data_IF_091773612776
#
_entry.id   IF_091773612776
#
_cell.length_a   1.000
_cell.length_b   1.000
_cell.length_c   1.000
_cell.angle_alpha   90.00
_cell.angle_beta   90.00
_cell.angle_gamma   90.00
#
_symmetry.space_group_name_H-M   'P 1'
#
loop_
_entity.id
_entity.type
_entity.pdbx_description
1 polymer ?
#
# COMPACT_ATOMS: atom_id res chain seq x y z
N UNK A 1 -18.50 -22.00 -9.71
CA UNK A 1 -19.41 -21.41 -8.94
C UNK A 1 -19.87 -19.69 -9.64
N UNK A 2 -20.85 -19.63 -10.46
CA UNK A 2 -20.87 -18.31 -10.95
C UNK A 2 -21.20 -16.99 -9.74
N UNK A 3 -19.72 -16.30 -10.39
CA UNK A 3 -19.84 -14.73 -9.45
C UNK A 3 -21.14 -14.37 -8.97
N UNK A 4 -21.62 -13.85 -8.50
CA UNK A 4 -22.80 -12.89 -7.77
C UNK A 4 -21.95 -11.81 -8.30
N UNK A 5 -22.50 -11.12 -9.42
CA UNK A 5 -22.66 -9.69 -9.81
C UNK A 5 -23.41 -8.62 -9.35
N UNK A 6 -22.25 -7.65 -8.50
CA UNK A 6 -22.62 -6.84 -7.34
C UNK A 6 -23.98 -5.61 -8.47
N UNK A 7 -24.93 -5.43 -7.35
CA UNK A 7 -25.97 -4.69 -7.59
C UNK A 7 -25.59 -3.26 -8.34
N UNK A 8 -24.69 -2.96 -7.78
CA UNK A 8 -24.09 -2.01 -8.77
C UNK A 8 -23.49 -2.12 -10.65
N UNK A 9 -23.20 -2.93 -10.16
CA UNK A 9 -22.32 -3.76 -11.89
C UNK A 9 -23.70 -3.89 -12.87
N UNK A 10 -24.73 -4.44 -12.21
CA UNK A 10 -25.85 -4.65 -12.57
C UNK A 10 -26.47 -3.46 -13.21
N UNK A 11 -26.78 -2.58 -12.36
CA UNK A 11 -27.25 -1.31 -12.81
C UNK A 11 -26.39 -0.30 -13.83
N UNK A 12 -25.26 -0.25 -13.78
CA UNK A 12 -24.35 -0.31 -15.20
C UNK A 12 -24.36 -0.76 -16.35
N UNK A 13 -24.98 -2.16 -16.25
CA UNK A 13 -25.67 -2.63 -17.27
C UNK A 13 -26.35 -2.22 -17.74
N UNK A 14 -27.65 -2.28 -17.21
CA UNK A 14 -28.82 -1.39 -17.94
C UNK A 14 -28.61 -0.29 -17.82
N UNK A 15 -28.17 0.57 -17.49
CA UNK A 15 -27.67 2.15 -17.96
C UNK A 15 -26.51 1.89 -19.27
N UNK A 16 -25.82 1.35 -19.77
CA UNK A 16 -25.39 1.25 -20.87
C UNK A 16 -25.97 0.87 -21.92
N UNK A 17 -26.90 -0.04 -21.84
CA UNK A 17 -28.19 0.34 -22.57
C UNK A 17 -29.25 1.70 -22.80
N UNK A 18 -28.65 2.23 -22.07
CA UNK A 18 -29.52 3.61 -22.48
C UNK A 18 -29.88 4.17 -20.62
N UNK A 19 -30.77 5.76 -20.70
CA UNK A 19 -30.96 6.29 -19.67
C UNK A 19 -32.40 5.33 -18.79
N UNK A 20 -32.78 5.51 -17.57
CA UNK A 20 -33.66 4.44 -17.26
C UNK A 20 -34.30 5.30 -16.19
N UNK A 21 -35.79 5.09 -16.21
CA UNK A 21 -36.12 5.73 -14.79
C UNK A 21 -35.94 4.84 -14.02
N UNK A 22 -36.26 5.59 -12.23
CA UNK A 22 -35.18 4.57 -11.44
C UNK A 22 -36.49 3.90 -10.90
N UNK A 23 -37.94 3.75 -11.04
CA UNK A 23 -38.82 2.29 -11.18
C UNK A 23 -38.04 1.06 -11.94
N UNK A 24 -37.43 1.26 -13.07
CA UNK A 24 -37.13 0.51 -13.93
C UNK A 24 -36.10 -0.47 -13.73
N UNK A 25 -35.04 0.85 -12.93
CA UNK A 25 -33.32 0.71 -12.23
C UNK A 25 -34.05 -0.41 -10.88
N UNK A 26 -34.91 -0.10 -10.15
CA UNK A 26 -35.44 -0.77 -9.07
C UNK A 26 -35.79 -2.33 -9.43
N UNK A 27 -36.62 -2.60 -10.67
CA UNK A 27 -37.02 -3.65 -10.94
C UNK A 27 -36.21 -4.15 -11.54
N UNK A 28 -34.94 -3.94 -12.33
CA UNK A 28 -33.70 -4.89 -13.16
C UNK A 28 -32.89 -5.09 -12.30
N UNK A 29 -32.40 -4.36 -11.03
CA UNK A 29 -31.38 -4.70 -10.17
C UNK A 29 -31.93 -5.43 -9.13
N UNK A 30 -32.98 -4.37 -8.18
CA UNK A 30 -33.73 -4.89 -7.32
C UNK A 30 -34.62 -5.81 -7.11
N UNK A 31 -35.18 -6.31 -7.85
CA UNK A 31 -36.63 -7.29 -8.35
C UNK A 31 -37.62 -6.78 -7.93
N UNK A 32 -37.34 -5.15 -7.55
CA UNK A 32 -38.60 -4.73 -6.79
C UNK A 32 -39.81 -4.19 -7.43
N UNK A 33 -41.16 -4.55 -7.51
CA UNK A 33 -42.53 -4.72 -8.47
C UNK A 33 -43.16 -3.55 -7.15
N UNK A 34 -43.18 -3.49 -6.15
CA UNK A 34 -43.76 -3.02 -5.43
C UNK A 34 -44.06 -1.82 -5.44
N UNK A 35 -44.07 -0.73 -3.83
CA UNK A 35 -44.57 0.68 -4.19
C UNK A 35 -43.30 1.25 -4.10
N UNK A 36 -44.03 2.66 -5.64
CA UNK A 36 -43.13 3.12 -6.26
C UNK A 36 -42.30 4.24 -4.88
N UNK A 37 -42.20 4.84 -3.90
CA UNK A 37 -41.64 5.35 -2.75
C UNK A 37 -40.65 4.65 -2.28
N UNK A 38 -40.50 3.44 -2.01
CA UNK A 38 -39.80 2.56 -1.56
C UNK A 38 -38.44 1.42 -2.29
N UNK A 39 -39.19 1.48 -3.54
CA UNK A 39 -38.46 1.08 -4.80
C UNK A 39 -37.37 2.53 -4.91
N UNK A 40 -38.06 3.57 -5.15
CA UNK A 40 -36.95 4.73 -5.15
C UNK A 40 -35.97 5.23 -4.54
N UNK A 41 -36.50 5.07 -3.02
CA UNK A 41 -35.35 4.87 -1.95
C UNK A 41 -34.17 4.07 -1.78
N UNK A 42 -34.66 3.15 -2.33
CA UNK A 42 -33.61 2.39 -2.38
C UNK A 42 -32.94 1.79 -3.23
N UNK A 43 -32.84 2.84 -4.99
CA UNK A 43 -32.14 3.16 -5.73
C UNK A 43 -31.49 4.25 -5.48
N UNK A 44 -32.22 5.28 -5.17
CA UNK A 44 -31.23 6.38 -4.69
C UNK A 44 -30.37 5.99 -2.96
N UNK A 45 -30.77 5.54 -2.46
CA UNK A 45 -29.30 4.72 -1.74
C UNK A 45 -28.73 4.08 -2.27
N UNK A 46 -28.76 3.33 -2.85
CA UNK A 46 -27.79 1.81 -3.62
C UNK A 46 -26.65 3.29 -4.83
N UNK A 47 -27.18 4.40 -5.80
CA UNK A 47 -26.71 4.56 -6.90
C UNK A 47 -26.41 6.54 -6.47
N UNK A 48 -27.18 6.79 -5.75
CA UNK A 48 -26.94 8.07 -5.16
C UNK A 48 -26.14 8.59 -4.56
N UNK A 49 -25.07 8.25 -4.22
CA UNK A 49 -23.92 8.52 -3.71
C UNK A 49 -22.70 8.12 -4.71
N UNK A 50 -22.81 7.58 -5.75
CA UNK A 50 -22.11 7.16 -6.72
C UNK A 50 -21.90 7.79 -8.35
N UNK A 51 -20.59 8.15 -7.97
CA UNK A 51 -20.44 9.92 -8.90
C UNK A 51 -20.24 9.09 -10.36
N UNK A 52 -20.63 7.54 -10.71
CA UNK A 52 -20.59 6.60 -11.81
C UNK A 52 -22.25 7.04 -12.66
N UNK A 53 -23.13 7.55 -11.32
CA UNK A 53 -24.08 7.69 -12.06
C UNK A 53 -24.78 8.85 -11.70
N UNK A 54 -25.87 9.62 -13.09
CA UNK A 54 -26.45 10.83 -12.54
C UNK A 54 -28.20 10.68 -12.58
N UNK A 55 -28.63 11.27 -11.89
CA UNK A 55 -30.29 11.18 -12.24
C UNK A 55 -30.94 12.81 -12.17
N UNK A 56 -31.36 12.68 -13.10
CA UNK A 56 -32.67 13.93 -13.52
C UNK A 56 -33.69 14.28 -12.65
N UNK A 57 -33.57 15.79 -12.05
CA UNK A 57 -35.66 15.77 -11.37
C UNK A 57 -36.98 14.96 -11.63
N UNK A 58 -36.79 14.29 -13.22
CA UNK A 58 -38.07 13.69 -13.44
C UNK A 58 -37.42 11.79 -13.08
N UNK A 59 -36.26 11.63 -12.42
CA UNK A 59 -35.66 10.27 -11.72
C UNK A 59 -35.25 9.63 -12.80
N UNK A 60 -34.65 9.72 -13.85
CA UNK A 60 -34.17 9.22 -15.09
C UNK A 60 -32.58 9.30 -14.53
N UNK A 61 -32.23 8.19 -14.46
CA UNK A 61 -30.71 7.63 -14.44
C UNK A 61 -30.21 7.26 -15.55
N UNK A 62 -28.86 8.16 -15.63
CA UNK A 62 -27.80 8.10 -16.59
C UNK A 62 -26.38 7.26 -16.25
N UNK A 63 -25.59 6.92 -17.24
CA UNK A 63 -23.90 6.53 -16.53
C UNK A 63 -23.80 8.28 -17.02
N UNK A 64 -22.80 8.50 -16.26
CA UNK A 64 -21.53 10.11 -16.56
C UNK A 64 -21.08 9.07 -17.37
N UNK A 65 -20.73 9.62 -18.52
CA UNK A 65 -19.47 9.23 -19.77
C UNK A 65 -18.24 9.66 -19.34
N UNK A 66 -18.20 10.92 -18.24
CA UNK A 66 -17.02 11.31 -17.71
C UNK A 66 -16.27 10.50 -16.13
N UNK A 67 -17.52 9.71 -15.62
CA UNK A 67 -17.27 8.98 -14.53
C UNK A 67 -16.39 7.56 -14.81
N UNK A 68 -15.14 7.52 -13.78
CA UNK A 68 -14.36 6.68 -14.02
C UNK A 68 -15.23 5.32 -13.39
N UNK A 69 -15.01 4.38 -14.35
CA UNK A 69 -15.02 3.18 -13.43
C UNK A 69 -14.25 2.98 -12.03
N UNK A 70 -14.94 3.08 -10.65
CA UNK A 70 -13.98 2.40 -9.52
C UNK A 70 -13.12 1.24 -9.67
N UNK A 71 -12.12 1.53 -9.63
CA UNK A 71 -10.67 1.11 -9.13
C UNK A 71 -11.41 -0.11 -7.91
N UNK A 72 -10.22 -0.98 -7.57
CA UNK A 72 -9.69 -1.62 -5.91
C UNK A 72 -9.92 -0.61 -5.25
N UNK A 73 -11.38 -0.11 -4.25
CA UNK A 73 -11.25 0.52 -3.48
C UNK A 73 -10.19 0.46 -2.38
N UNK A 74 -9.55 1.94 -1.85
CA UNK A 74 -8.09 1.78 -0.75
C UNK A 74 -8.32 0.82 0.29
N UNK A 75 -9.62 0.99 0.80
CA UNK A 75 -10.09 -0.40 2.07
C UNK A 75 -9.73 -1.43 1.96
N UNK A 76 -10.03 -1.86 0.30
CA UNK A 76 -9.94 -3.23 -0.01
C UNK A 76 -8.63 -3.87 -0.76
N UNK A 77 -7.70 -3.37 -0.95
CA UNK A 77 -6.28 -3.06 -1.12
C UNK A 77 -5.39 -3.71 0.10
N UNK A 78 -5.01 -4.87 -0.07
CA UNK A 78 -3.87 -5.45 0.57
C UNK A 78 -1.93 -4.64 0.20
N UNK A 79 -1.73 -4.03 1.02
CA UNK A 79 -0.56 -2.87 0.88
C UNK A 79 0.77 -4.03 1.83
N UNK A 80 2.43 -3.90 1.29
CA UNK A 80 3.19 -4.54 1.68
C UNK A 80 3.81 -3.49 1.86
N UNK A 81 4.16 -3.26 2.67
CA UNK A 81 5.23 -2.00 2.99
C UNK A 81 6.83 -2.89 3.26
N UNK A 82 7.73 -2.17 2.28
CA UNK A 82 9.23 -2.82 2.44
C UNK A 82 10.28 -1.74 2.59
N UNK A 83 10.62 -1.77 3.53
CA UNK A 83 12.14 -1.55 3.77
C UNK A 83 13.49 -2.37 3.69
N UNK A 84 14.50 -1.60 3.02
CA UNK A 84 16.02 -2.46 3.23
C UNK A 84 16.52 -1.49 3.36
N UNK A 85 18.30 -2.48 4.31
CA UNK A 85 19.34 -2.04 4.45
C UNK A 85 20.03 -2.63 3.29
N UNK A 86 21.00 -1.70 2.91
CA UNK A 86 22.18 -2.51 1.53
C UNK A 86 23.53 -2.14 2.24
N UNK A 87 24.22 -2.97 1.50
CA UNK A 87 26.02 -2.80 1.61
C UNK A 87 26.48 -1.21 1.12
N UNK A 88 25.44 -0.50 0.19
CA UNK A 88 25.64 0.86 -0.58
C UNK A 88 24.42 1.29 -1.35
N UNK A 89 24.72 2.38 -1.95
CA UNK A 89 23.50 2.86 -2.80
C UNK A 89 23.23 2.47 -4.17
N UNK A 90 24.03 1.40 -4.88
CA UNK A 90 24.01 1.40 -6.13
C UNK A 90 23.65 -0.72 -6.49
N UNK A 91 22.52 -1.02 -6.27
CA UNK A 91 22.18 -2.07 -6.75
C UNK A 91 22.55 -2.80 -8.12
N UNK A 92 23.06 -1.72 -8.96
CA UNK A 92 23.26 -2.02 -10.38
C UNK A 92 25.03 -1.89 -10.17
N UNK A 93 25.77 -1.89 -9.07
CA UNK A 93 27.10 -2.00 -8.84
C UNK A 93 27.74 -3.02 -7.65
N UNK A 94 26.89 -4.10 -7.86
CA UNK A 94 26.82 -4.93 -6.98
C UNK A 94 26.64 -5.04 -5.43
N UNK A 95 25.83 -3.87 -4.66
CA UNK A 95 25.89 -3.57 -3.52
C UNK A 95 24.85 -4.82 -3.31
N UNK A 96 24.49 -5.18 -1.95
CA UNK A 96 23.94 -6.43 -1.75
C UNK A 96 22.59 -5.96 -0.54
N UNK A 97 21.54 -6.94 -0.53
CA UNK A 97 21.19 -6.14 0.62
C UNK A 97 21.70 -6.93 2.00
N UNK A 98 21.44 -6.63 3.10
CA UNK A 98 21.58 -6.79 4.21
C UNK A 98 20.44 -6.95 5.75
N UNK A 99 19.44 -6.28 5.63
CA UNK A 99 18.25 -6.38 6.07
C UNK A 99 17.05 -5.88 5.38
N UNK A 100 16.25 -6.75 5.56
CA UNK A 100 14.73 -6.93 4.90
C UNK A 100 14.07 -7.10 5.80
N UNK A 101 13.09 -5.48 5.80
CA UNK A 101 11.85 -5.29 6.66
C UNK A 101 10.24 -5.03 6.26
N UNK A 102 9.30 -5.86 6.46
CA UNK A 102 8.47 -6.08 5.51
C UNK A 102 7.04 -5.96 6.51
N UNK A 103 5.99 -4.85 6.15
CA UNK A 103 4.89 -4.73 7.47
C UNK A 103 3.54 -4.86 6.13
N UNK A 104 2.90 -5.62 6.54
CA UNK A 104 1.27 -5.84 6.14
C UNK A 104 0.30 -4.99 6.22
N UNK A 105 -0.04 -3.86 5.20
CA UNK A 105 -1.44 -3.58 6.02
C UNK A 105 -2.52 -3.98 5.29
N UNK A 106 -4.20 -3.89 5.64
CA UNK A 106 -5.07 -4.48 5.54
C UNK A 106 -6.50 -3.71 6.40
N UNK A 107 -7.01 -3.01 5.34
CA UNK A 107 -8.55 -2.68 5.92
C UNK A 107 -8.24 -1.60 6.91
N UNK A 108 -6.98 -0.55 6.68
CA UNK A 108 -6.50 0.30 7.67
C UNK A 108 -5.70 -0.38 8.80
N UNK A 109 -5.79 -1.50 8.87
CA UNK A 109 -4.55 -1.90 10.05
C UNK A 109 -3.18 -2.47 9.64
N UNK A 110 -2.32 -2.24 10.80
CA UNK A 110 -0.69 -3.06 10.30
C UNK A 110 -1.14 -3.95 11.15
N UNK A 111 -0.46 -4.69 10.16
CA UNK A 111 -0.89 -6.61 10.55
C UNK A 111 0.34 -7.47 10.62
N UNK A 112 0.65 -8.23 10.19
CA UNK A 112 2.06 -9.09 9.91
C UNK A 112 2.79 -8.75 10.04
N UNK A 113 4.07 -8.63 10.53
CA UNK A 113 5.71 -8.35 10.51
C UNK A 113 6.88 -9.50 10.43
N UNK A 114 7.80 -8.93 9.38
CA UNK A 114 8.88 -9.84 9.26
C UNK A 114 9.73 -9.13 9.05
N UNK A 115 10.87 -9.43 9.99
CA UNK A 115 11.94 -8.94 9.67
C UNK A 115 13.28 -9.66 9.66
N UNK A 116 14.30 -9.61 8.69
CA UNK A 116 15.34 -10.94 8.70
C UNK A 116 16.75 -9.91 8.15
N UNK A 117 17.53 -10.21 8.78
CA UNK A 117 19.12 -9.87 8.21
C UNK A 117 19.34 -10.58 6.94
N UNK A 118 20.18 -10.07 6.43
CA UNK A 118 20.73 -11.09 4.90
C UNK A 118 22.24 -11.12 5.04
N UNK A 119 22.65 -12.20 4.76
CA UNK A 119 24.34 -11.97 4.80
C UNK A 119 24.45 -12.16 3.23
N UNK A 120 25.06 -10.76 3.02
CA UNK A 120 25.29 -10.40 1.38
C UNK A 120 26.60 -11.02 0.73
N UNK A 121 26.91 -11.95 1.48
CA UNK A 121 28.19 -12.79 0.86
C UNK A 121 29.39 -11.74 0.49
N UNK A 122 29.58 -10.73 1.49
CA UNK A 122 30.71 -9.67 1.05
C UNK A 122 31.30 -8.66 2.46
N UNK A 123 31.78 -7.98 2.89
CA UNK A 123 32.06 -7.25 3.81
C UNK A 123 31.00 -5.76 3.76
N UNK A 124 30.62 -5.35 4.69
CA UNK A 124 29.62 -4.14 5.09
C UNK A 124 30.75 -3.37 5.12
N UNK A 125 30.65 -2.17 4.29
CA UNK A 125 31.51 -0.65 4.60
C UNK A 125 31.28 -0.54 5.76
N UNK A 126 32.43 0.24 6.54
CA UNK A 126 32.20 0.98 8.15
C UNK A 126 31.64 1.82 8.18
N UNK A 127 31.51 2.94 6.77
CA UNK A 127 30.43 3.85 6.89
C UNK A 127 29.09 3.47 6.70
N UNK A 128 28.41 2.35 6.21
CA UNK A 128 27.25 1.71 6.38
C UNK A 128 26.84 1.14 7.33
N UNK A 129 27.70 0.32 8.32
CA UNK A 129 28.09 -0.79 9.84
C UNK A 129 27.89 0.71 10.46
N UNK A 130 28.05 1.96 10.81
CA UNK A 130 28.13 3.19 11.38
C UNK A 130 26.87 3.46 11.06
N UNK A 131 26.27 3.61 10.07
CA UNK A 131 25.02 4.04 9.59
C UNK A 131 23.33 3.71 9.85
N UNK A 132 23.78 1.96 9.57
CA UNK A 132 22.54 1.22 9.61
C UNK A 132 22.97 0.09 11.42
N UNK A 133 24.08 0.11 11.84
CA UNK A 133 24.21 -0.07 13.18
C UNK A 133 24.44 -1.94 12.65
N UNK A 134 24.30 -2.23 11.36
CA UNK A 134 24.35 -3.65 10.85
C UNK A 134 26.05 -3.84 10.94
N UNK A 135 26.83 -4.93 11.54
CA UNK A 135 27.74 -5.57 11.41
C UNK A 135 28.21 -6.61 10.44
N UNK A 136 29.55 -6.80 9.95
CA UNK A 136 29.67 -8.16 9.49
C UNK A 136 29.44 -9.59 10.47
N UNK A 137 29.49 -9.31 11.34
CA UNK A 137 29.73 -10.67 12.29
C UNK A 137 27.87 -10.77 13.03
N UNK A 138 27.06 -9.41 12.74
CA UNK A 138 25.64 -9.73 12.82
C UNK A 138 24.84 -10.37 11.39
N UNK A 139 25.14 -10.41 10.34
CA UNK A 139 25.32 -11.13 9.31
C UNK A 139 25.80 -12.63 8.82
N UNK A 140 26.93 -12.75 9.28
CA UNK A 140 28.18 -13.86 9.02
C UNK A 140 27.07 -14.93 9.14
N UNK A 141 25.98 -15.20 10.89
CA UNK A 141 25.23 -16.14 10.26
C UNK A 141 23.72 -16.00 10.11
N UNK A 142 23.54 -15.09 8.92
CA UNK A 142 22.48 -14.60 8.90
C UNK A 142 22.23 -15.58 7.38
N UNK A 143 21.14 -15.80 7.17
CA UNK A 143 20.30 -16.52 5.77
C UNK A 143 21.17 -15.86 4.43
N UNK A 144 22.14 -16.00 3.55
CA UNK A 144 22.24 -15.41 2.29
C UNK A 144 20.82 -14.97 1.22
N UNK A 145 20.31 -14.04 0.54
CA UNK A 145 19.21 -13.70 -0.30
C UNK A 145 18.54 -14.92 -0.76
N UNK A 146 19.28 -15.98 -1.39
CA UNK A 146 18.87 -17.00 -1.91
C UNK A 146 17.64 -17.71 -0.87
N UNK A 147 18.31 -18.01 1.05
CA UNK A 147 17.41 -18.55 1.65
C UNK A 147 16.10 -17.63 2.35
N UNK A 148 16.40 -16.33 1.89
CA UNK A 148 14.87 -15.32 2.00
C UNK A 148 14.01 -15.12 1.11
N UNK A 149 14.08 -15.74 -0.47
CA UNK A 149 13.93 -15.50 -1.70
C UNK A 149 12.11 -15.88 -1.70
N UNK A 150 12.13 -17.03 -1.48
CA UNK A 150 10.71 -17.88 -1.23
C UNK A 150 9.71 -16.87 -0.30
N UNK A 151 10.29 -16.84 1.12
CA UNK A 151 9.28 -16.04 2.09
C UNK A 151 8.86 -14.65 1.71
N UNK A 152 9.95 -14.24 0.96
CA UNK A 152 9.68 -12.59 0.96
C UNK A 152 8.66 -12.37 -0.67
N UNK A 153 8.92 -13.25 -1.46
CA UNK A 153 7.71 -13.86 -3.00
C UNK A 153 6.52 -14.03 -2.21
N UNK A 154 6.29 -14.81 -1.57
CA UNK A 154 5.23 -15.04 -0.37
C UNK A 154 4.30 -13.90 0.07
N UNK A 155 5.16 -12.82 0.87
CA UNK A 155 4.91 -11.54 1.31
C UNK A 155 4.39 -10.40 0.02
N UNK A 156 4.85 -10.81 -0.72
CA UNK A 156 4.37 -9.58 -1.94
C UNK A 156 3.24 -10.51 -2.64
N UNK A 157 3.07 -11.56 -2.94
CA UNK A 157 1.94 -11.85 -3.71
C UNK A 157 0.46 -11.43 -3.76
N UNK A 158 -0.01 -10.59 -4.44
CA UNK A 158 -1.52 -10.26 -4.67
C UNK A 158 -1.76 -8.69 -4.03
N UNK A 159 -0.18 -8.78 -3.48
CA UNK A 159 -0.47 -6.94 -2.92
C UNK A 159 0.24 -5.87 -3.61
N UNK A 160 0.10 -4.45 -2.83
CA UNK A 160 0.72 -3.59 -3.57
C UNK A 160 1.52 -2.95 -2.94
N UNK A 161 3.22 -3.76 -3.49
CA UNK A 161 4.09 -2.82 -2.87
C UNK A 161 4.28 -1.65 -2.57
N UNK A 162 5.03 -1.34 -0.94
CA UNK A 162 5.10 -0.25 -1.04
C UNK A 162 6.39 0.64 -0.15
N UNK A 163 7.12 1.30 -0.60
CA UNK A 163 8.33 2.00 0.22
C UNK A 163 8.41 3.26 0.58
N UNK A 164 9.27 3.69 1.09
CA UNK A 164 9.76 5.27 1.31
C UNK A 164 11.11 5.68 0.41
N UNK A 165 10.51 5.93 -0.78
CA UNK A 165 11.26 5.70 -2.22
C UNK A 165 11.28 4.29 -2.96
N UNK A 166 10.22 3.59 -2.78
CA UNK A 166 9.90 2.71 -3.57
C UNK A 166 10.70 2.19 -4.69
N UNK A 167 11.52 3.16 -5.51
CA UNK A 167 12.17 2.89 -6.61
C UNK A 167 13.79 2.38 -6.46
N UNK A 168 14.28 2.74 -5.04
CA UNK A 168 15.35 2.34 -4.79
C UNK A 168 15.38 0.79 -3.69
N UNK A 169 14.19 0.64 -3.04
CA UNK A 169 14.09 -0.51 -2.28
C UNK A 169 13.46 -1.99 -3.35
N UNK A 170 13.03 -1.42 -4.53
CA UNK A 170 12.01 -2.53 -5.48
C UNK A 170 13.50 -3.00 -6.30
N UNK A 171 14.52 -1.86 -6.42
CA UNK A 171 15.30 -2.30 -7.58
C UNK A 171 16.40 -3.50 -6.56
N UNK A 172 16.68 -3.16 -5.52
CA UNK A 172 17.39 -3.81 -5.03
C UNK A 172 16.88 -5.31 -4.85
N UNK A 173 15.70 -5.93 -4.21
CA UNK A 173 15.14 -6.83 -3.95
C UNK A 173 14.37 -7.32 -5.56
N UNK A 174 14.76 -6.56 -6.65
CA UNK A 174 14.07 -6.94 -7.91
C UNK A 174 15.39 -7.97 -7.89
N UNK A 175 16.89 -7.37 -8.31
CA UNK A 175 18.13 -7.96 -8.70
C UNK A 175 18.05 -9.16 -7.72
N UNK A 176 17.72 -8.78 -6.50
CA UNK A 176 17.86 -9.77 -5.53
C UNK A 176 17.42 -11.21 -5.75
N UNK A 177 15.69 -10.90 -6.15
CA UNK A 177 14.88 -12.18 -6.14
C UNK A 177 15.60 -12.32 -7.69
N UNK A 178 16.10 -11.68 -8.43
CA UNK A 178 16.24 -12.11 -10.24
C UNK A 178 17.24 -13.31 -9.63
N UNK A 179 18.36 -13.03 -9.24
CA UNK A 179 19.79 -13.67 -8.58
C UNK A 179 19.15 -14.98 -8.23
N UNK A 180 18.38 -14.81 -7.41
CA UNK A 180 17.91 -15.87 -6.50
C UNK A 180 16.90 -16.72 -7.18
N UNK A 181 16.07 -16.78 -7.43
CA UNK A 181 14.78 -17.79 -8.20
C UNK A 181 14.61 -17.41 -9.96
N UNK A 182 15.66 -16.65 -10.60
CA UNK A 182 15.41 -16.81 -11.81
C UNK A 182 13.63 -15.63 -11.96
N UNK A 183 13.25 -15.40 -11.52
CA UNK A 183 12.32 -14.67 -11.59
C UNK A 183 12.35 -13.27 -10.76
N UNK A 184 10.99 -12.49 -11.40
CA UNK A 184 10.48 -11.57 -10.77
C UNK A 184 9.02 -11.17 -10.54
N UNK A 185 8.66 -11.26 -9.42
CA UNK A 185 7.28 -11.05 -9.27
C UNK A 185 6.80 -9.52 -10.10
N UNK A 186 5.68 -9.79 -10.86
CA UNK A 186 5.05 -8.12 -11.09
C UNK A 186 3.99 -8.07 -9.98
N UNK A 187 4.53 -6.77 -9.44
CA UNK A 187 4.11 -6.13 -8.26
C UNK A 187 3.68 -5.09 -8.93
N UNK A 188 2.68 -4.12 -8.58
CA UNK A 188 2.25 -2.77 -8.44
C UNK A 188 2.90 -1.93 -7.58
N UNK A 189 3.42 -0.97 -7.47
CA UNK A 189 4.21 -0.19 -6.69
C UNK A 189 3.53 1.17 -6.17
N UNK A 190 3.86 1.35 -5.15
CA UNK A 190 3.25 3.26 -4.37
C UNK A 190 4.36 3.67 -3.60
N UNK A 191 4.86 4.91 -3.66
CA UNK A 191 6.04 5.84 -2.98
C UNK A 191 5.59 6.48 -2.33
N UNK A 192 5.62 6.39 -0.98
CA UNK A 192 5.15 7.37 0.53
C UNK A 192 6.01 8.64 0.15
N UNK A 193 6.98 9.06 -0.72
CA UNK A 193 7.79 10.25 -0.62
C UNK A 193 6.34 10.53 -1.93
N UNK A 194 6.43 10.45 -3.11
CA UNK A 194 5.79 10.67 -4.58
C UNK A 194 4.16 11.13 -3.88
N UNK A 195 3.49 10.32 -2.86
CA UNK A 195 2.20 10.44 -2.41
C UNK A 195 2.09 11.81 -1.15
N UNK A 196 3.41 11.66 -0.50
CA UNK A 196 3.83 12.86 0.68
C UNK A 196 3.77 14.42 -0.63
N UNK A 197 4.48 14.07 -1.38
CA UNK A 197 4.30 15.40 -3.03
C UNK A 197 3.12 16.12 -3.12
N UNK A 198 2.02 14.83 -3.48
CA UNK A 198 0.75 15.02 -3.92
C UNK A 198 0.13 15.35 -2.76
N UNK A 199 0.05 14.73 -1.63
CA UNK A 199 -1.18 15.52 -0.62
C UNK A 199 -0.56 15.77 0.64
N UNK A 200 0.55 16.19 0.54
CA UNK A 200 0.74 17.43 1.20
C UNK A 200 2.73 18.07 0.65
N UNK A 201 1.80 18.96 -0.10
CA UNK A 201 2.23 20.16 -1.24
C UNK A 201 3.05 21.16 -0.13
N UNK A 202 2.23 21.40 0.80
CA UNK A 202 2.73 22.42 1.53
C UNK A 202 4.54 22.37 2.39
N UNK A 203 4.79 21.07 2.59
CA UNK A 203 6.14 20.57 3.22
C UNK A 203 7.29 20.90 2.13
N UNK A 204 8.32 21.46 2.40
CA UNK A 204 9.77 21.29 1.59
C UNK A 204 10.23 20.19 1.66
N UNK A 205 10.23 19.39 2.28
CA UNK A 205 11.46 17.92 2.36
C UNK A 205 10.13 16.76 2.78
N UNK A 206 10.22 15.75 1.99
CA UNK A 206 9.58 14.41 2.13
C UNK A 206 9.78 13.22 2.01
N UNK A 207 10.95 13.30 2.82
CA UNK A 207 11.84 12.06 3.45
C UNK A 207 11.08 11.87 4.72
N UNK A 208 11.41 10.52 5.19
CA UNK A 208 10.37 9.66 6.15
C UNK A 208 10.48 10.42 6.99
N UNK A 209 11.57 10.85 8.22
CA UNK A 209 11.77 12.00 9.16
C UNK A 209 10.62 13.46 8.81
N UNK A 210 10.83 13.81 7.76
CA UNK A 210 9.80 15.24 7.67
C UNK A 210 8.45 14.65 7.87
N UNK A 211 8.14 13.69 7.04
CA UNK A 211 6.52 13.25 7.00
C UNK A 211 6.37 12.74 8.24
N UNK A 212 6.96 12.16 9.14
CA UNK A 212 6.82 11.84 10.41
C UNK A 212 6.25 12.51 11.35
N UNK A 213 7.68 13.21 11.47
CA UNK A 213 7.37 14.37 12.32
C UNK A 213 6.29 15.32 12.11
N UNK A 214 5.80 15.71 10.55
CA UNK A 214 4.66 16.34 10.50
C UNK A 214 3.04 16.00 10.75
N UNK A 215 3.28 14.04 10.84
CA UNK A 215 1.81 13.51 11.07
C UNK A 215 2.20 13.20 12.78
N UNK A 216 2.98 12.99 13.19
CA UNK A 216 3.15 12.72 15.23
C UNK A 216 3.43 11.50 15.04
N UNK A 217 4.22 10.53 13.94
CA UNK A 217 4.52 9.37 13.62
C UNK A 217 6.10 8.92 14.90
N UNK A 218 6.07 8.05 15.62
CA UNK A 218 7.02 7.79 16.17
C UNK A 218 7.83 6.74 15.35
N UNK A 219 9.39 7.21 15.19
CA UNK A 219 10.15 5.80 14.16
C UNK A 219 10.98 5.73 15.08
N UNK A 220 11.25 4.44 15.69
CA UNK A 220 11.56 3.49 16.40
C UNK A 220 13.11 2.39 15.47
N UNK A 221 13.61 2.80 16.20
CA UNK A 221 15.17 1.97 15.70
C UNK A 221 15.21 2.54 13.99
N UNK A 222 15.17 3.54 13.72
CA UNK A 222 15.32 4.63 12.75
C UNK A 222 16.81 4.13 11.86
N UNK A 223 16.95 3.42 10.65
CA UNK A 223 17.67 2.71 9.96
C UNK A 223 18.39 1.33 10.18
N UNK A 224 17.39 1.06 10.98
CA UNK A 224 16.87 -0.75 10.82
C UNK A 224 15.55 -0.81 9.97
N UNK A 225 15.42 -2.27 8.93
CA UNK A 225 14.56 -1.80 7.86
C UNK A 225 13.02 -2.27 8.40
N UNK A 226 12.79 -3.04 9.96
CA UNK A 226 11.36 -3.43 10.27
C UNK A 226 11.35 -1.88 10.56
N UNK A 227 11.77 -0.99 11.49
CA UNK A 227 11.98 0.66 12.51
C UNK A 227 11.18 1.74 10.92
N UNK A 228 11.97 1.24 9.62
CA UNK A 228 11.46 2.29 9.25
C UNK A 228 10.54 1.80 7.96
N UNK A 229 10.27 0.42 7.59
CA UNK A 229 9.00 0.02 6.92
C UNK A 229 7.56 0.32 8.19
N UNK A 230 7.71 0.03 9.61
CA UNK A 230 6.94 0.23 10.29
C UNK A 230 6.70 1.79 10.50
N UNK A 231 7.17 2.92 10.18
CA UNK A 231 6.74 4.22 10.20
C UNK A 231 6.35 4.14 9.20
N UNK A 232 6.69 3.52 7.78
CA UNK A 232 6.57 4.02 6.15
C UNK A 232 4.82 3.77 6.69
N UNK A 233 4.66 2.50 6.96
CA UNK A 233 3.30 1.85 7.31
C UNK A 233 2.56 2.80 7.81
N UNK A 234 2.31 3.53 8.68
CA UNK A 234 1.73 4.61 9.59
C UNK A 234 1.31 5.34 8.75
N UNK A 235 2.81 5.57 8.20
CA UNK A 235 2.69 6.81 7.19
C UNK A 235 1.60 6.70 6.03
N UNK A 236 1.98 5.60 5.07
CA UNK A 236 1.05 4.61 4.38
C UNK A 236 -0.76 5.34 5.15
N UNK A 237 -0.78 5.10 5.86
CA UNK A 237 -2.41 5.06 6.48
C UNK A 237 -2.78 6.32 7.06
N UNK A 238 -1.84 7.52 7.05
CA UNK A 238 -1.94 9.37 7.38
C UNK A 238 -2.20 9.34 5.83
N UNK A 239 -1.40 9.01 4.76
CA UNK A 239 -1.21 9.15 3.31
C UNK A 239 -2.83 9.08 2.77
N UNK A 240 -2.96 7.69 2.84
CA UNK A 240 -4.79 7.05 2.28
C UNK A 240 -6.05 7.75 2.76
N UNK A 241 -5.62 8.60 3.91
CA UNK A 241 -7.25 9.36 4.25
C UNK A 241 -6.77 10.39 3.89
N UNK A 242 -5.49 11.08 3.60
CA UNK A 242 -5.58 12.08 2.70
C UNK A 242 -5.72 12.23 1.24
N UNK A 243 -5.84 10.86 0.95
CA UNK A 243 -5.99 11.08 -0.36
C UNK A 243 -7.57 10.82 -0.36
N UNK A 244 -8.42 10.06 0.37
CA UNK A 244 -9.72 9.87 0.66
C UNK A 244 -11.05 11.31 1.09
N UNK A 245 -9.97 12.03 1.45
CA UNK A 245 -10.53 13.58 2.25
C UNK A 245 -10.41 14.37 0.26
N UNK A 246 -9.48 14.23 -0.34
CA UNK A 246 -9.29 14.79 -1.47
C UNK A 246 -10.17 14.16 -2.94
N UNK A 247 -10.83 13.01 -2.22
CA UNK A 247 -11.96 12.42 -3.14
C UNK A 247 -11.36 11.11 -3.81
N UNK A 248 -9.93 10.62 -3.48
CA UNK A 248 -8.86 9.38 -3.79
C UNK A 248 -9.58 8.45 -3.23
N UNK A 249 -10.62 7.42 -3.63
CA UNK A 249 -10.72 6.68 -2.67
C UNK A 249 -10.24 5.32 -3.80
N UNK A 250 -9.73 5.40 -4.70
CA UNK A 250 -9.64 3.66 -5.29
C UNK A 250 -8.21 3.54 -5.72
N UNK A 251 -7.74 2.32 -5.61
CA UNK A 251 -6.19 2.72 -6.57
C UNK A 251 -6.08 3.09 -7.68
N UNK A 252 -6.86 3.00 -8.37
CA UNK A 252 -6.43 3.33 -9.77
C UNK A 252 -6.77 4.89 -9.88
N UNK A 253 -7.28 5.52 -8.96
CA UNK A 253 -7.09 7.10 -8.19
C UNK A 253 -6.42 7.71 -8.12
N UNK A 254 -5.43 6.77 -7.44
CA UNK A 254 -4.38 7.38 -6.56
C UNK A 254 -3.27 7.33 -7.99
N UNK A 255 -3.22 6.48 -8.35
CA UNK A 255 -2.42 6.31 -9.87
C UNK A 255 -2.42 7.46 -10.63
N UNK A 256 -3.78 7.78 -10.65
CA UNK A 256 -3.94 8.81 -12.42
C UNK A 256 -3.40 10.24 -11.25
N UNK A 257 -4.07 10.28 -9.54
CA UNK A 257 -3.57 11.38 -9.38
C UNK A 257 -1.66 11.28 -9.14
N UNK A 258 -1.31 10.65 -9.04
CA UNK A 258 0.41 10.39 -9.30
C UNK A 258 0.80 11.11 -10.61
N UNK A 259 -0.20 10.37 -11.76
CA UNK A 259 0.68 10.31 -13.38
C UNK A 259 -0.12 11.84 -13.47
N UNK A 260 -0.85 11.94 -13.27
CA UNK A 260 -1.42 13.96 -13.38
C UNK A 260 -0.27 15.05 -13.33
N UNK A 261 -0.11 14.78 -11.92
CA UNK A 261 1.30 15.51 -10.87
C UNK A 261 2.23 15.22 -11.75
N UNK A 262 2.58 13.66 -12.10
CA UNK A 262 4.00 13.78 -12.66
C UNK A 262 4.23 14.57 -14.23
N UNK A 263 2.94 14.53 -14.78
CA UNK A 263 3.43 15.48 -16.08
C UNK A 263 2.84 16.39 -16.11
N UNK A 264 2.26 17.19 -15.52
CA UNK A 264 2.31 18.59 -15.30
C UNK A 264 3.31 19.20 -14.63
N UNK A 265 4.32 18.77 -13.79
CA UNK A 265 6.13 18.84 -13.30
C UNK A 265 6.52 19.01 -14.38
N UNK A 266 6.78 18.15 -15.50
CA UNK A 266 7.69 17.84 -16.71
C UNK A 266 6.95 18.91 -18.00
N UNK A 267 5.46 19.20 -17.89
CA UNK A 267 5.54 19.95 -19.05
C UNK A 267 5.18 21.84 -18.21
N UNK A 268 5.88 21.99 -17.28
CA UNK A 268 6.04 23.74 -16.51
C UNK A 268 4.98 23.96 -15.83
N UNK A 269 3.72 23.38 -16.07
CA UNK A 269 2.32 23.68 -15.50
C UNK A 269 2.37 23.78 -14.12
N UNK A 270 1.87 24.46 -13.20
CA UNK A 270 1.45 25.23 -12.17
C UNK A 270 1.00 23.75 -11.25
N UNK A 271 1.61 23.30 -10.22
CA UNK A 271 0.72 22.56 -9.38
C UNK A 271 0.46 23.12 -8.06
N UNK A 272 -0.89 23.35 -8.13
CA UNK A 272 -1.86 23.44 -7.54
C UNK A 272 -1.16 23.29 -5.71
N UNK A 273 -0.50 24.66 -5.15
CA UNK A 273 0.19 24.74 -3.79
C UNK A 273 -1.12 24.76 -2.53
N UNK A 274 -2.34 24.47 -2.56
CA UNK A 274 -3.48 24.57 -1.95
C UNK A 274 -3.80 23.36 -1.35
N UNK A 275 -3.40 23.06 -0.33
CA UNK A 275 -4.00 21.48 0.38
C UNK A 275 -4.30 22.50 1.89
N UNK A 276 -5.24 23.05 2.40
CA UNK A 276 -5.57 22.79 4.06
C UNK A 276 -4.86 21.85 4.65
N UNK A 277 -3.84 22.26 5.64
CA UNK A 277 -3.26 21.10 6.75
C UNK A 277 -4.13 19.83 7.00
N UNK A 278 -3.98 18.95 6.84
CA UNK A 278 -4.59 17.85 7.72
C UNK A 278 -4.53 17.79 8.93
N UNK A 279 -5.45 17.92 9.84
CA UNK A 279 -5.21 18.10 11.10
C UNK A 279 -4.88 17.14 11.51
N UNK A 280 -4.08 16.79 13.09
CA UNK A 280 -3.43 15.64 13.62
C UNK A 280 -4.60 14.79 13.67
N UNK A 281 -4.18 13.37 13.23
CA UNK A 281 -5.15 12.30 13.97
C UNK A 281 -5.30 11.82 15.66
N UNK A 282 -6.78 11.82 15.87
CA UNK A 282 -7.01 10.98 17.07
C UNK A 282 -6.17 9.74 17.24
N UNK A 283 -5.26 9.14 18.12
CA UNK A 283 -4.93 8.18 18.13
C UNK A 283 -4.91 6.90 17.09
N UNK A 284 -3.53 6.46 17.26
CA UNK A 284 -3.26 5.71 15.53
C UNK A 284 -3.89 4.46 16.40
N UNK A 285 -4.76 3.17 15.71
CA UNK A 285 -5.09 1.95 16.11
C UNK A 285 -3.64 1.61 16.64
N UNK A 286 -3.73 1.12 18.23
CA UNK A 286 -3.11 0.53 18.49
C UNK A 286 -2.15 -0.68 18.40
N UNK A 287 -0.89 -0.61 18.19
CA UNK A 287 -0.16 -1.93 17.91
C UNK A 287 -0.48 -3.07 18.57
N UNK A 288 -1.34 -4.39 17.75
CA UNK A 288 -1.72 -5.28 18.47
C UNK A 288 -0.14 -5.88 19.73
N UNK A 289 -0.10 -5.52 20.58
CA UNK A 289 1.32 -6.23 21.21
C UNK A 289 1.17 -7.50 21.53
N UNK A 290 0.82 -8.75 20.60
CA UNK A 290 0.77 -9.85 20.55
C UNK A 290 0.76 -9.95 19.35
N UNK A 291 1.32 -9.68 18.32
CA UNK A 291 2.15 -10.27 17.19
C UNK A 291 3.83 -10.26 17.27
N UNK A 292 4.06 -9.90 18.88
CA UNK A 292 5.75 -10.26 19.28
C UNK A 292 5.74 -11.54 19.65
N UNK A 293 4.56 -12.32 19.94
CA UNK A 293 5.05 -13.39 20.64
C UNK A 293 5.12 -15.21 20.43
N UNK A 294 5.03 -15.00 19.09
CA UNK A 294 5.20 -16.08 18.40
C UNK A 294 6.15 -16.88 17.33
N UNK A 295 7.34 -15.65 17.19
CA UNK A 295 8.58 -15.63 17.08
C UNK A 295 10.00 -16.09 17.36
N UNK A 296 9.40 -17.05 18.83
CA UNK A 296 10.51 -17.10 19.67
C UNK A 296 10.35 -18.77 19.95
N UNK A 297 9.58 -19.67 19.24
CA UNK A 297 9.42 -21.23 19.69
C UNK A 297 9.81 -21.51 18.46
N UNK A 298 10.87 -21.70 18.14
CA UNK A 298 11.45 -23.09 16.86
C UNK A 298 12.74 -23.03 17.36
N UNK A 299 13.73 -23.83 18.18
CA UNK A 299 13.09 -25.01 19.14
C UNK A 299 14.59 -25.73 19.38
N UNK A 300 15.23 -25.22 20.38
CA UNK A 300 15.96 -25.46 21.51
C UNK A 300 15.41 -26.82 21.92
N UNK A 301 15.66 -28.20 20.62
CA UNK A 301 15.26 -29.39 21.37
C UNK A 301 16.32 -29.99 20.49
N UNK A 302 17.72 -30.59 21.68
CA UNK A 302 19.26 -31.75 21.54
C UNK A 302 19.49 -31.63 22.58
N UNK A 303 18.83 -32.86 23.65
CA UNK A 303 19.39 -33.00 24.70
C UNK A 303 18.54 -34.73 24.60
N UNK A 304 20.21 -35.72 24.28
CA UNK A 304 20.35 -37.15 24.80
C UNK A 304 21.56 -37.37 23.99
N UNK A 305 22.60 -37.46 25.26
CA UNK A 305 22.35 -38.56 26.34
C UNK A 305 23.08 -39.75 26.10
N UNK A 306 24.22 -40.24 27.03
CA UNK A 306 24.85 -41.44 27.24
C UNK A 306 26.19 -41.74 25.81
N UNK A 307 27.50 -41.95 26.38
CA UNK A 307 27.47 -43.35 27.04
C UNK A 307 29.29 -43.43 27.11
N UNK A 308 29.90 -43.97 28.16
CA UNK A 308 30.84 -44.66 28.67
C UNK A 308 32.57 -43.66 28.08
#
# INVERSE_FOLDING_TARGET
MSARVSLREEARRILADGPAHTLDVARGVLGLTGHPGAASRSVFTLLGNDDGFRVDPAGVWTLDPEARLPGVPLSAVGWTVVDVETTGGAWDRGDRVIEVGVVHVDGGVIGDAFETLVNPMRRIPLRIQEFTGITDPMVAGAPPFEGVAGALAERLEGRVFVAHNARFDWAFLREELLAATGDVPEVEQLCTVRLGRLLVPSLRRHGLDSLASHFGIPIVNRHRALGDAMATARLLLHLLRAAEERDIRDLLGLREALFRRRRALLTGGSVERRGRPLPPMADAPALDEDARKEHTRNGDEGTSDGTI
#
